data_IF_299333902865
#
_entry.id   IF_299333902865
#
_cell.length_a   1.000
_cell.length_b   1.000
_cell.length_c   1.000
_cell.angle_alpha   90.00
_cell.angle_beta   90.00
_cell.angle_gamma   90.00
#
_symmetry.space_group_name_H-M   'P 1'
#
loop_
_entity.id
_entity.type
_entity.pdbx_description
1 polymer ?
#
# COMPACT_ATOMS: atom_id res chain seq x y z
N UNK A 1 -19.61 -24.55 16.56
CA UNK A 1 -19.41 -22.94 15.53
C UNK A 1 -18.81 -23.07 14.41
N UNK A 2 -19.28 -22.97 12.80
CA UNK A 2 -18.49 -23.60 11.86
C UNK A 2 -17.31 -22.00 11.94
N UNK A 3 -16.39 -22.37 11.89
CA UNK A 3 -15.32 -21.38 11.87
C UNK A 3 -15.27 -20.20 10.42
N UNK A 4 -15.31 -19.57 10.48
CA UNK A 4 -15.60 -18.66 9.04
C UNK A 4 -13.85 -18.69 8.46
N UNK A 5 -14.33 -18.86 7.11
CA UNK A 5 -12.82 -19.21 6.31
C UNK A 5 -11.73 -17.29 6.65
N UNK A 6 -12.24 -16.33 6.90
CA UNK A 6 -11.19 -15.36 7.67
C UNK A 6 -10.74 -15.80 8.81
N UNK A 7 -11.60 -16.61 10.26
CA UNK A 7 -10.78 -17.06 11.00
C UNK A 7 -9.81 -17.74 11.16
N UNK A 8 -9.60 -18.47 9.43
CA UNK A 8 -8.50 -19.51 9.44
C UNK A 8 -7.61 -19.19 8.42
N UNK A 9 -7.50 -18.16 8.20
CA UNK A 9 -6.46 -17.53 7.69
C UNK A 9 -5.17 -16.35 8.20
N UNK A 10 -4.26 -16.40 8.09
CA UNK A 10 -3.84 -15.05 8.65
C UNK A 10 -3.55 -14.49 7.05
N UNK A 11 -3.99 -12.96 6.82
CA UNK A 11 -3.57 -12.08 5.58
C UNK A 11 -2.88 -11.09 5.74
N UNK A 12 -1.96 -11.00 4.81
CA UNK A 12 -0.87 -9.60 4.70
C UNK A 12 -1.03 -8.99 3.41
N UNK A 13 -0.56 -7.78 2.81
CA UNK A 13 -1.08 -7.16 1.76
C UNK A 13 0.99 -6.54 1.00
N UNK A 14 0.66 -6.05 -0.15
CA UNK A 14 1.71 -5.21 -0.08
C UNK A 14 1.42 -4.92 -1.97
N UNK A 15 1.35 -3.15 -1.76
CA UNK A 15 0.76 -2.43 -2.97
C UNK A 15 1.96 -2.76 -4.06
N UNK A 16 0.64 -2.57 -5.38
CA UNK A 16 1.69 -3.01 -6.95
C UNK A 16 1.73 -1.80 -7.48
N UNK A 17 2.70 -1.26 -7.67
CA UNK A 17 2.78 0.27 -8.13
C UNK A 17 3.26 0.66 -9.76
N UNK A 18 2.33 1.33 -10.40
CA UNK A 18 2.44 1.57 -12.04
C UNK A 18 4.06 2.20 -12.16
N UNK A 19 3.66 2.73 -13.81
CA UNK A 19 4.30 3.56 -14.48
C UNK A 19 4.73 5.13 -13.50
N UNK A 20 3.34 5.06 -14.17
CA UNK A 20 2.98 6.77 -12.98
C UNK A 20 2.89 6.62 -11.61
N UNK A 21 3.44 5.66 -10.88
CA UNK A 21 3.60 5.55 -9.38
C UNK A 21 2.41 5.75 -8.58
N UNK A 22 0.87 5.12 -9.26
CA UNK A 22 -0.49 5.41 -9.00
C UNK A 22 -0.38 3.74 -8.73
N UNK A 23 -1.80 3.21 -7.57
CA UNK A 23 -1.37 1.98 -7.31
C UNK A 23 -2.36 1.09 -8.28
N UNK A 24 -1.53 0.34 -8.88
CA UNK A 24 -1.73 -0.61 -9.90
C UNK A 24 -2.52 -2.07 -9.72
N UNK A 25 -1.88 -2.25 -8.21
CA UNK A 25 -2.75 -3.41 -7.52
C UNK A 25 -2.73 -3.81 -6.38
N UNK A 26 -3.28 -5.01 -5.55
CA UNK A 26 -2.76 -5.85 -4.36
C UNK A 26 -2.37 -6.93 -4.49
N UNK A 27 -0.96 -7.06 -3.91
CA UNK A 27 -0.48 -8.61 -3.53
C UNK A 27 -1.10 -9.14 -1.98
N UNK A 28 -1.57 -9.84 -2.33
CA UNK A 28 -2.77 -10.56 -0.96
C UNK A 28 -1.94 -11.49 -0.78
N UNK A 29 -1.06 -11.55 0.53
CA UNK A 29 -0.21 -13.21 0.82
C UNK A 29 -1.87 -13.88 1.92
N UNK A 30 -1.78 -14.94 1.65
CA UNK A 30 -2.67 -15.64 2.32
C UNK A 30 -1.72 -17.05 2.84
N UNK A 31 -1.92 -17.00 4.51
CA UNK A 31 -1.12 -17.70 4.85
C UNK A 31 -2.42 -18.77 5.73
N UNK A 32 -2.13 -19.86 6.14
CA UNK A 32 -3.18 -21.03 6.94
C UNK A 32 -2.70 -20.76 8.30
N UNK A 33 -3.86 -20.31 9.18
CA UNK A 33 -3.75 -20.18 10.54
C UNK A 33 -3.08 -21.44 11.72
N UNK A 34 -3.96 -22.80 10.59
CA UNK A 34 -3.90 -23.99 11.34
C UNK A 34 -3.05 -25.02 9.96
N UNK A 35 -2.95 -26.23 10.70
CA UNK A 35 -3.01 -27.09 9.54
C UNK A 35 -3.89 -27.52 8.73
N UNK A 36 -5.10 -26.89 8.83
CA UNK A 36 -6.90 -27.43 8.98
C UNK A 36 -6.55 -26.89 7.62
N UNK A 37 -7.53 -27.50 6.91
CA UNK A 37 -7.89 -27.44 4.87
C UNK A 37 -8.57 -25.96 4.77
N UNK A 38 -7.89 -25.21 4.39
CA UNK A 38 -8.60 -23.57 4.21
C UNK A 38 -9.79 -24.16 2.80
N UNK A 39 -11.23 -23.81 2.88
CA UNK A 39 -12.13 -23.35 2.22
C UNK A 39 -11.59 -22.48 0.84
N UNK A 40 -11.14 -22.69 -0.25
CA UNK A 40 -10.30 -21.63 -0.80
C UNK A 40 -11.62 -21.22 -1.91
N UNK A 41 -12.63 -21.95 -2.22
CA UNK A 41 -14.11 -21.54 -3.08
C UNK A 41 -14.60 -20.54 -2.19
N UNK A 42 -15.04 -20.86 -0.65
CA UNK A 42 -15.21 -19.56 0.15
C UNK A 42 -14.73 -18.23 0.47
N UNK A 43 -12.85 -18.48 0.59
CA UNK A 43 -12.20 -17.54 0.70
C UNK A 43 -12.57 -16.67 -0.92
N UNK A 44 -13.30 -17.44 -2.10
CA UNK A 44 -12.66 -16.39 -3.16
C UNK A 44 -14.39 -15.50 -3.32
N UNK A 45 -15.18 -16.23 -2.65
CA UNK A 45 -16.94 -16.15 -2.56
C UNK A 45 -16.55 -14.01 -1.60
N UNK A 46 -16.04 -14.76 -0.53
CA UNK A 46 -15.85 -13.45 0.81
C UNK A 46 -15.75 -12.14 -0.03
N UNK A 47 -14.02 -12.80 -0.57
CA UNK A 47 -13.35 -11.50 -1.35
C UNK A 47 -14.14 -10.97 -2.23
N UNK A 48 -14.98 -11.71 -2.96
CA UNK A 48 -16.00 -11.40 -4.64
C UNK A 48 -17.19 -10.64 -3.80
N UNK A 49 -17.92 -11.05 -2.56
CA UNK A 49 -18.64 -10.16 -2.09
C UNK A 49 -18.31 -8.02 -1.61
N UNK A 50 -16.71 -8.33 -1.32
CA UNK A 50 -16.40 -7.24 -0.61
C UNK A 50 -15.22 -6.33 -2.14
N UNK A 51 -15.00 -6.91 -3.35
CA UNK A 51 -14.28 -6.72 -4.05
C UNK A 51 -15.54 -6.26 -5.50
N UNK A 52 -15.72 -5.09 -5.10
CA UNK A 52 -15.80 -3.98 -6.71
C UNK A 52 -15.57 -4.00 -8.46
N UNK A 53 -16.18 -3.82 -9.00
CA UNK A 53 -15.75 -3.21 -10.36
C UNK A 53 -14.01 -2.21 -10.22
N UNK A 54 -14.39 -1.56 -9.47
CA UNK A 54 -13.74 -0.31 -8.88
C UNK A 54 -12.68 -0.32 -8.05
N UNK A 55 -12.66 -2.02 -7.33
CA UNK A 55 -11.74 -1.96 -6.55
C UNK A 55 -10.37 -2.60 -7.54
N UNK A 56 -8.64 -2.35 -6.23
CA UNK A 56 -7.61 -2.70 -7.08
C UNK A 56 -7.83 -4.16 -7.62
N UNK A 57 -6.75 -3.92 -9.08
CA UNK A 57 -6.86 -5.91 -9.38
C UNK A 57 -6.03 -6.64 -8.12
N UNK A 58 -6.35 -7.41 -7.60
CA UNK A 58 -6.32 -8.71 -6.88
C UNK A 58 -5.24 -9.88 -7.46
N UNK A 59 -3.59 -9.66 -6.59
CA UNK A 59 -2.93 -10.80 -6.51
C UNK A 59 -3.12 -11.57 -5.78
N UNK A 60 -3.53 -13.23 -5.58
CA UNK A 60 -3.67 -14.17 -4.61
C UNK A 60 -2.09 -14.72 -4.01
N UNK A 61 -1.19 -14.53 -3.61
CA UNK A 61 -0.18 -15.41 -2.99
C UNK A 61 -0.64 -16.16 -1.91
N UNK A 62 -1.24 -17.30 -2.51
CA UNK A 62 -0.88 -18.37 -1.35
C UNK A 62 0.33 -18.80 -0.76
N UNK A 63 0.30 -19.05 0.49
CA UNK A 63 2.05 -18.89 1.28
C UNK A 63 2.26 -20.75 1.41
N UNK A 64 1.01 -21.47 1.18
CA UNK A 64 0.94 -23.02 1.42
C UNK A 64 0.79 -23.67 0.00
N UNK A 65 1.39 -24.82 -0.29
CA UNK A 65 1.19 -25.79 -1.43
C UNK A 65 -0.16 -25.79 -1.45
N UNK A 66 -0.77 -26.02 -0.03
CA UNK A 66 -2.38 -26.75 0.30
C UNK A 66 -3.32 -26.02 -0.47
N UNK A 67 -2.92 -24.68 0.08
CA UNK A 67 -4.18 -23.42 0.01
C UNK A 67 -3.76 -22.97 -1.79
N UNK A 68 -2.49 -23.30 -2.61
CA UNK A 68 -2.22 -23.08 -3.88
C UNK A 68 -2.84 -24.07 -4.38
N UNK A 69 -2.85 -25.29 -4.02
CA UNK A 69 -4.03 -26.02 -4.77
C UNK A 69 -5.20 -25.95 -4.87
N UNK A 70 -5.98 -25.72 -3.26
CA UNK A 70 -7.42 -25.28 -3.33
C UNK A 70 -7.77 -24.58 -4.21
N UNK A 71 -6.65 -23.23 -4.28
CA UNK A 71 -7.17 -21.91 -5.35
C UNK A 71 -7.08 -22.44 -6.60
N UNK A 72 -6.52 -23.66 -7.40
CA UNK A 72 -6.13 -23.93 -8.49
C UNK A 72 -7.31 -24.63 -8.72
N UNK A 73 -7.73 -25.27 -8.27
CA UNK A 73 -8.89 -26.62 -8.11
C UNK A 73 -10.24 -25.62 -8.62
N UNK A 74 -10.51 -24.62 -7.10
CA UNK A 74 -11.85 -24.27 -6.78
C UNK A 74 -12.26 -22.67 -7.31
N UNK A 75 -11.04 -22.13 -8.01
CA UNK A 75 -10.94 -20.77 -8.72
C UNK A 75 -12.37 -20.76 -9.81
N UNK A 76 -12.81 -19.85 -10.05
CA UNK A 76 -13.61 -19.92 -11.02
C UNK A 76 -13.23 -18.67 -12.31
N UNK A 77 -13.70 -18.48 -13.55
CA UNK A 77 -13.54 -17.63 -13.84
C UNK A 77 -13.34 -16.37 -13.68
N UNK A 78 -12.26 -15.46 -13.88
CA UNK A 78 -12.73 -14.55 -13.42
C UNK A 78 -12.21 -13.69 -11.92
N UNK A 79 -12.05 -14.86 -11.48
CA UNK A 79 -11.71 -14.91 -10.27
C UNK A 79 -10.17 -13.58 -9.94
N UNK A 80 -9.39 -13.42 -9.02
CA UNK A 80 -8.17 -13.01 -8.56
C UNK A 80 -7.03 -13.10 -9.41
N UNK A 81 -6.37 -12.48 -9.88
CA UNK A 81 -4.67 -13.45 -10.32
C UNK A 81 -4.29 -13.91 -8.85
N UNK A 82 -3.55 -15.61 -9.44
CA UNK A 82 -3.31 -16.43 -8.61
C UNK A 82 -1.52 -16.41 -8.93
N UNK A 83 -0.65 -16.21 -7.75
CA UNK A 83 0.35 -16.12 -7.87
C UNK A 83 1.17 -18.07 -7.70
N UNK A 84 1.79 -18.01 -8.83
CA UNK A 84 2.22 -19.80 -8.10
C UNK A 84 4.03 -19.22 -8.36
N UNK A 85 4.06 -19.70 -7.35
CA UNK A 85 5.61 -20.12 -7.35
C UNK A 85 6.56 -20.80 -8.23
N UNK A 86 7.72 -20.92 -9.27
CA UNK A 86 8.51 -21.12 -9.81
C UNK A 86 9.11 -22.44 -9.31
N UNK A 87 9.24 -22.52 -8.04
CA UNK A 87 10.05 -23.75 -7.74
C UNK A 87 8.95 -24.93 -6.82
N UNK A 88 7.41 -24.23 -7.20
CA UNK A 88 6.33 -25.25 -6.78
C UNK A 88 6.30 -26.06 -7.94
N UNK A 89 6.17 -25.59 -9.48
CA UNK A 89 6.24 -26.08 -10.52
C UNK A 89 6.90 -27.51 -10.82
N UNK A 90 8.01 -27.58 -10.09
CA UNK A 90 8.94 -29.04 -9.54
C UNK A 90 7.63 -30.57 -9.23
N UNK A 91 6.95 -29.61 -8.64
CA UNK A 91 5.99 -30.97 -8.39
C UNK A 91 4.64 -31.22 -9.24
N UNK A 92 4.65 -32.71 -9.75
CA UNK A 92 4.00 -32.91 -10.74
C UNK A 92 2.70 -32.56 -10.77
N UNK A 93 1.77 -32.40 -9.65
CA UNK A 93 0.47 -32.45 -8.91
C UNK A 93 0.19 -31.00 -9.37
N UNK A 94 0.99 -29.86 -9.23
CA UNK A 94 1.24 -28.27 -9.08
C UNK A 94 0.74 -28.16 -10.39
N UNK A 95 1.87 -28.52 -11.56
CA UNK A 95 2.21 -28.54 -12.78
C UNK A 95 0.30 -28.62 -13.33
N UNK A 96 0.13 -30.25 -13.28
CA UNK A 96 -0.70 -30.59 -13.40
C UNK A 96 -2.27 -29.59 -13.69
N UNK A 97 -2.53 -28.78 -12.18
CA UNK A 97 -3.19 -28.36 -12.07
C UNK A 97 -3.08 -26.86 -12.70
N UNK A 98 -1.78 -26.43 -12.72
CA UNK A 98 -1.31 -25.16 -12.96
C UNK A 98 -1.87 -25.14 -14.46
N UNK A 99 -2.04 -26.15 -15.22
CA UNK A 99 -2.28 -26.76 -16.68
C UNK A 99 -3.96 -26.51 -17.31
N UNK A 100 -4.33 -27.39 -16.04
CA UNK A 100 -5.98 -27.17 -15.87
C UNK A 100 -6.81 -25.94 -15.73
N UNK A 101 -6.38 -25.53 -14.67
CA UNK A 101 -6.55 -23.62 -14.24
C UNK A 101 -6.51 -22.75 -15.38
N UNK A 102 -4.86 -22.91 -16.12
CA UNK A 102 -4.92 -21.87 -17.43
C UNK A 102 -6.12 -23.00 -18.49
N UNK A 103 -6.21 -23.98 -18.66
CA UNK A 103 -7.43 -24.06 -19.77
C UNK A 103 -8.64 -23.77 -19.61
N UNK A 104 -8.99 -23.91 -17.92
CA UNK A 104 -10.39 -22.77 -17.55
C UNK A 104 -10.57 -21.57 -17.63
N UNK A 105 -9.43 -20.86 -18.61
CA UNK A 105 -9.39 -19.12 -18.27
C UNK A 105 -8.83 -18.45 -17.25
N UNK A 106 -7.94 -19.42 -16.08
CA UNK A 106 -7.90 -18.40 -14.67
C UNK A 106 -6.63 -17.46 -15.47
N UNK A 107 -6.24 -16.28 -14.57
CA UNK A 107 -5.28 -15.53 -14.78
C UNK A 107 -3.96 -16.12 -13.44
N UNK A 108 -3.05 -16.48 -14.15
CA UNK A 108 -1.80 -17.16 -13.79
C UNK A 108 -0.66 -15.69 -13.41
N UNK A 109 0.01 -15.77 -12.72
CA UNK A 109 1.18 -15.38 -12.58
C UNK A 109 2.17 -16.44 -12.11
N UNK A 110 3.17 -16.25 -12.91
CA UNK A 110 4.32 -17.15 -12.45
C UNK A 110 5.19 -16.03 -11.79
N UNK A 111 6.13 -16.57 -10.37
CA UNK A 111 7.08 -15.34 -9.32
C UNK A 111 8.23 -16.26 -9.05
N UNK A 112 9.05 -15.96 -9.56
CA UNK A 112 10.33 -16.37 -9.39
C UNK A 112 11.71 -15.41 -10.10
N UNK A 113 12.71 -15.99 -10.14
CA UNK A 113 14.03 -15.04 -10.77
C UNK A 113 14.09 -15.52 -12.26
N UNK A 114 14.77 -13.67 -12.45
CA UNK A 114 14.58 -13.43 -14.13
C UNK A 114 15.45 -14.67 -14.65
N UNK A 115 16.55 -15.28 -13.77
CA UNK A 115 17.72 -15.64 -14.90
C UNK A 115 16.82 -17.22 -14.70
N UNK A 116 16.12 -17.58 -14.09
CA UNK A 116 15.54 -18.92 -13.94
C UNK A 116 14.17 -19.09 -14.50
N UNK A 117 13.94 -18.63 -15.97
CA UNK A 117 12.53 -18.46 -16.24
C UNK A 117 12.27 -20.09 -16.53
N UNK A 118 10.99 -20.11 -16.85
CA UNK A 118 9.95 -21.62 -17.06
C UNK A 118 10.54 -21.67 -18.44
N UNK A 119 10.51 -23.13 -18.89
CA UNK A 119 10.49 -23.70 -20.33
C UNK A 119 8.92 -22.68 -21.58
N UNK A 120 9.29 -22.62 -22.56
CA UNK A 120 8.51 -21.98 -23.43
C UNK A 120 6.98 -22.40 -22.99
N UNK A 121 6.82 -23.78 -22.78
CA UNK A 121 5.96 -24.70 -22.65
C UNK A 121 5.10 -24.63 -21.43
N UNK A 122 5.61 -24.14 -20.37
CA UNK A 122 5.40 -23.53 -19.14
C UNK A 122 4.70 -22.20 -19.18
N UNK A 123 5.54 -21.54 -19.42
CA UNK A 123 5.49 -20.17 -19.56
C UNK A 123 4.14 -19.46 -20.55
N UNK A 124 3.79 -19.94 -21.33
CA UNK A 124 2.57 -20.21 -21.69
C UNK A 124 1.18 -20.39 -20.78
N UNK A 125 1.37 -20.91 -19.79
CA UNK A 125 -0.13 -21.22 -18.56
C UNK A 125 0.30 -19.69 -18.11
N UNK A 126 1.41 -18.58 -18.16
CA UNK A 126 1.14 -17.61 -17.30
C UNK A 126 0.93 -16.32 -17.88
N UNK A 127 -0.10 -15.20 -17.80
CA UNK A 127 -0.20 -14.03 -18.07
C UNK A 127 0.39 -13.42 -17.91
N UNK A 128 0.81 -12.79 -16.97
CA UNK A 128 2.68 -12.07 -16.19
C UNK A 128 3.38 -12.92 -15.19
N UNK A 129 4.70 -12.55 -15.00
CA UNK A 129 5.24 -12.85 -14.09
C UNK A 129 5.61 -11.57 -12.79
N UNK A 130 6.03 -11.97 -11.96
CA UNK A 130 6.34 -11.37 -10.78
C UNK A 130 7.80 -11.65 -10.72
N UNK A 131 9.12 -10.72 -11.58
CA UNK A 131 9.81 -11.04 -11.08
C UNK A 131 10.76 -10.67 -10.03
N UNK A 132 12.08 -11.36 -9.45
CA UNK A 132 13.17 -10.93 -8.70
C UNK A 132 14.29 -10.72 -9.83
N UNK A 133 15.00 -9.53 -9.77
CA UNK A 133 16.87 -8.93 -10.15
C UNK A 133 17.39 -10.10 -9.38
N UNK A 134 18.19 -10.84 -10.00
CA UNK A 134 19.84 -11.24 -8.56
C UNK A 134 20.13 -9.60 -8.61
N UNK A 135 21.53 -9.75 -7.91
CA UNK A 135 22.04 -8.41 -7.74
C UNK A 135 23.05 -8.06 -9.19
N UNK A 136 23.24 -9.43 -9.98
CA UNK A 136 24.28 -9.30 -10.79
C UNK A 136 23.54 -8.52 -11.85
N UNK A 137 22.03 -9.24 -11.92
CA UNK A 137 21.07 -8.16 -13.16
C UNK A 137 20.38 -6.86 -12.42
N UNK A 138 20.73 -6.24 -11.37
CA UNK A 138 20.30 -5.15 -11.31
C UNK A 138 21.41 -4.35 -11.60
N UNK A 139 22.95 -4.61 -11.37
CA UNK A 139 23.93 -3.93 -11.77
C UNK A 139 23.67 -3.60 -13.57
N UNK A 140 23.67 -5.25 -14.19
CA UNK A 140 23.74 -5.12 -15.20
C UNK A 140 22.27 -4.17 -15.88
N UNK A 141 20.92 -4.26 -15.41
CA UNK A 141 20.08 -3.10 -15.85
C UNK A 141 20.49 -1.44 -16.03
N UNK A 142 21.58 -1.05 -14.70
CA UNK A 142 21.67 0.33 -14.31
C UNK A 142 23.37 0.63 -15.63
N UNK A 143 23.79 -0.35 -15.41
CA UNK A 143 25.31 -0.16 -16.09
C UNK A 143 25.11 -1.10 -17.69
N UNK A 144 24.50 -0.95 -18.64
CA UNK A 144 24.31 -1.82 -19.39
C UNK A 144 25.66 -1.75 -20.59
N UNK A 145 26.33 -3.29 -20.34
CA UNK A 145 27.52 -3.47 -21.04
C UNK A 145 27.43 -2.19 -22.71
N UNK A 146 28.44 -2.08 -23.00
CA UNK A 146 28.45 -1.09 -23.91
C UNK A 146 27.96 -1.92 -25.49
N UNK A 147 27.15 -1.02 -25.91
CA UNK A 147 26.50 -1.67 -27.12
C UNK A 147 27.36 -2.18 -28.71
N UNK A 148 27.46 -3.02 -28.84
CA UNK A 148 28.30 -3.55 -29.76
C UNK A 148 27.57 -2.60 -31.37
N UNK A 149 28.62 -2.48 -32.38
CA UNK A 149 28.01 -1.51 -33.57
C UNK A 149 27.31 -2.46 -34.11
N UNK A 150 25.55 -1.89 -34.43
CA UNK A 150 24.48 -2.22 -35.29
C UNK A 150 23.73 -3.19 -34.29
N UNK A 151 23.82 -4.15 -32.54
CA UNK A 151 22.89 -4.18 -32.14
C UNK A 151 22.61 -3.31 -30.86
N UNK A 152 21.23 -3.47 -30.63
CA UNK A 152 21.07 -2.41 -29.44
C UNK A 152 21.11 -3.42 -28.10
N UNK A 153 21.43 -1.97 -27.25
CA UNK A 153 21.54 -2.38 -25.59
C UNK A 153 20.23 -3.19 -25.71
N UNK A 154 20.31 -4.58 -24.75
CA UNK A 154 19.05 -5.36 -24.62
C UNK A 154 18.93 -5.13 -22.86
N UNK A 155 18.36 -4.31 -22.75
CA UNK A 155 17.83 -4.22 -21.19
C UNK A 155 17.14 -5.62 -20.62
N UNK A 156 18.17 -6.37 -19.63
CA UNK A 156 17.84 -7.58 -18.44
C UNK A 156 16.19 -7.44 -18.31
N UNK A 157 15.37 -6.31 -17.87
CA UNK A 157 14.48 -6.13 -17.67
C UNK A 157 13.40 -6.34 -18.75
N UNK A 158 12.11 -7.09 -18.35
CA UNK A 158 11.41 -7.44 -19.33
C UNK A 158 10.44 -6.74 -19.51
N UNK A 159 9.82 -6.04 -20.86
CA UNK A 159 8.87 -5.63 -20.61
C UNK A 159 7.39 -6.17 -20.24
N UNK A 160 6.29 -5.11 -19.36
CA UNK A 160 5.02 -5.86 -19.55
C UNK A 160 4.75 -6.69 -18.39
N UNK A 161 6.55 -6.88 -17.41
CA UNK A 161 6.03 -7.71 -16.37
C UNK A 161 6.43 -7.18 -15.34
N UNK A 162 5.69 -8.24 -14.12
CA UNK A 162 5.74 -7.05 -12.46
C UNK A 162 7.30 -7.78 -12.29
N UNK A 163 8.11 -6.59 -10.56
CA UNK A 163 9.03 -6.53 -10.07
C UNK A 163 8.84 -6.55 -8.98
N UNK A 164 9.94 -7.66 -8.15
CA UNK A 164 9.85 -7.33 -6.90
C UNK A 164 11.00 -7.37 -5.75
N UNK A 165 10.78 -6.73 -4.58
CA UNK A 165 12.58 -6.55 -3.88
C UNK A 165 13.39 -5.07 -4.53
N UNK A 166 12.97 -4.66 -5.49
CA UNK A 166 13.50 -3.74 -5.60
C UNK A 166 13.98 -2.27 -4.56
N UNK A 167 15.59 -2.65 -4.25
CA UNK A 167 15.86 -1.90 -3.15
C UNK A 167 16.47 -0.44 -3.13
N UNK A 168 16.16 0.43 -4.62
CA UNK A 168 16.70 1.11 -4.82
C UNK A 168 16.33 2.05 -6.06
N UNK A 169 16.19 3.35 -5.80
CA UNK A 169 15.54 4.22 -6.48
C UNK A 169 15.98 4.36 -7.99
N UNK A 170 17.11 4.03 -8.24
CA UNK A 170 17.73 4.44 -9.70
C UNK A 170 17.17 2.87 -10.13
N UNK A 171 16.87 1.71 -9.55
CA UNK A 171 16.43 0.29 -10.55
C UNK A 171 15.13 0.70 -10.50
N UNK A 172 14.70 0.81 -9.65
CA UNK A 172 12.85 1.18 -9.99
C UNK A 172 12.41 2.30 -10.86
N UNK A 173 13.34 3.52 -11.00
CA UNK A 173 13.04 4.09 -11.95
C UNK A 173 13.33 3.06 -13.41
N UNK A 174 14.44 2.94 -13.88
CA UNK A 174 14.79 2.16 -14.42
C UNK A 174 13.97 0.81 -14.91
N UNK A 175 13.35 0.18 -14.30
CA UNK A 175 11.77 -0.74 -14.39
C UNK A 175 10.77 -0.10 -14.53
N UNK A 176 10.85 1.29 -14.05
CA UNK A 176 9.47 1.63 -14.31
C UNK A 176 9.01 2.46 -15.96
N UNK A 177 10.12 3.07 -15.80
CA UNK A 177 10.32 4.07 -16.79
C UNK A 177 11.06 3.94 -18.47
N UNK A 178 12.27 3.35 -18.02
CA UNK A 178 13.02 2.68 -19.43
C UNK A 178 12.61 0.86 -19.45
N UNK A 179 12.62 0.00 -18.54
CA UNK A 179 12.44 -1.26 -18.63
C UNK A 179 10.96 -1.39 -19.24
N UNK A 180 9.97 -0.80 -19.30
CA UNK A 180 8.39 -0.87 -19.49
C UNK A 180 7.71 -1.85 -18.49
N UNK A 181 8.24 -2.15 -17.10
CA UNK A 181 7.08 -2.65 -16.35
C UNK A 181 5.88 -2.70 -15.99
N UNK A 182 5.19 -3.46 -16.23
CA UNK A 182 3.96 -3.17 -15.75
C UNK A 182 3.50 -3.22 -14.43
N UNK A 183 4.62 -3.18 -13.70
CA UNK A 183 4.46 -2.72 -11.83
C UNK A 183 5.28 -3.06 -11.16
N UNK A 184 5.40 -2.52 -10.08
CA UNK A 184 6.91 -2.74 -9.30
C UNK A 184 5.93 -3.50 -7.21
N UNK A 185 6.46 -3.76 -7.01
CA UNK A 185 6.46 -4.14 -5.16
C UNK A 185 6.98 -4.05 -4.60
N UNK A 186 6.87 -3.67 -2.86
CA UNK A 186 7.95 -3.45 -2.52
C UNK A 186 8.45 -2.14 -2.44
N UNK A 187 8.21 -1.10 -2.39
CA UNK A 187 8.36 0.53 -3.13
C UNK A 187 9.75 0.77 -1.92
N UNK A 188 11.04 0.91 -2.71
CA UNK A 188 11.98 1.47 -1.94
C UNK A 188 12.41 2.67 -1.18
N UNK A 189 11.34 2.61 -0.04
CA UNK A 189 10.70 4.36 0.49
C UNK A 189 12.13 4.90 1.33
N UNK A 190 13.21 4.04 1.71
CA UNK A 190 14.28 4.14 2.45
C UNK A 190 15.33 5.50 1.46
N UNK A 191 15.19 4.44 0.14
CA UNK A 191 16.30 5.27 -0.84
C UNK A 191 15.83 6.09 -1.63
N UNK A 192 14.06 6.31 -1.69
CA UNK A 192 13.48 7.21 -2.14
C UNK A 192 13.97 9.06 -1.31
N UNK A 193 13.79 8.43 -0.04
CA UNK A 193 13.60 9.57 1.24
C UNK A 193 15.27 9.90 1.31
N UNK A 194 16.63 8.79 1.44
CA UNK A 194 17.45 9.42 1.52
C UNK A 194 18.21 10.30 0.05
N UNK A 195 17.83 9.60 -1.19
CA UNK A 195 17.75 10.45 -2.12
C UNK A 195 17.68 12.18 -1.76
N UNK A 196 16.79 12.83 -1.43
CA UNK A 196 15.96 13.43 -0.76
C UNK A 196 16.17 14.09 0.39
N UNK A 197 16.95 13.85 0.87
CA UNK A 197 17.41 14.33 2.31
C UNK A 197 18.31 15.38 2.51
N UNK A 198 18.49 16.40 1.44
CA UNK A 198 19.10 17.51 1.51
C UNK A 198 18.52 18.45 1.08
N UNK A 199 17.07 18.35 0.64
CA UNK A 199 15.63 19.12 0.68
C UNK A 199 14.75 18.87 1.34
N UNK A 200 14.40 20.21 1.32
CA UNK A 200 13.15 19.88 2.45
C UNK A 200 12.00 19.37 2.29
N UNK A 201 11.07 18.54 2.25
CA UNK A 201 10.21 17.87 1.67
C UNK A 201 8.78 18.48 1.79
N UNK A 202 8.00 18.42 0.81
CA UNK A 202 7.28 19.37 0.68
C UNK A 202 5.61 18.39 -0.04
N UNK A 203 4.60 19.26 0.74
CA UNK A 203 3.40 18.66 0.29
C UNK A 203 3.29 18.43 -0.86
N UNK A 204 2.19 17.15 -1.38
CA UNK A 204 1.71 16.86 -3.04
C UNK A 204 1.18 18.28 -3.64
N UNK A 205 1.69 18.84 -4.83
CA UNK A 205 1.47 19.86 -5.66
C UNK A 205 -0.30 19.11 -5.86
N UNK A 206 -0.33 17.96 -6.13
CA UNK A 206 -1.69 17.36 -6.79
C UNK A 206 -2.96 17.91 -5.99
N UNK A 207 -2.66 17.57 -4.40
CA UNK A 207 -3.66 17.35 -3.05
C UNK A 207 -3.79 18.96 -2.71
N UNK A 208 -3.04 19.60 -3.09
CA UNK A 208 -2.74 20.83 -2.67
C UNK A 208 -3.95 21.69 -3.40
N UNK A 209 -3.82 21.06 -4.59
CA UNK A 209 -5.07 21.91 -6.64
C UNK A 209 -6.13 20.84 -6.08
N UNK A 210 -6.32 19.64 -5.69
CA UNK A 210 -7.62 18.99 -5.08
C UNK A 210 -8.30 19.51 -4.28
N UNK A 211 -7.52 20.09 -3.12
CA UNK A 211 -8.41 21.23 -1.91
C UNK A 211 -8.81 22.65 -2.60
N UNK A 212 -8.12 23.20 -3.42
CA UNK A 212 -8.06 24.68 -4.01
C UNK A 212 -9.47 24.55 -4.73
N UNK A 213 -9.70 22.86 -5.75
CA UNK A 213 -10.73 23.15 -6.48
C UNK A 213 -12.37 22.66 -5.50
N UNK A 214 -11.43 21.81 -4.25
CA UNK A 214 -12.73 21.74 -3.98
C UNK A 214 -13.48 22.90 -2.83
N UNK A 215 -12.64 23.88 -2.66
CA UNK A 215 -13.00 25.03 -1.73
C UNK A 215 -13.84 26.21 -3.13
N UNK A 216 -13.50 25.66 -4.41
CA UNK A 216 -13.91 26.87 -5.43
C UNK A 216 -15.12 26.31 -5.94
N UNK A 217 -15.62 24.79 -5.52
CA UNK A 217 -16.83 23.67 -5.83
C UNK A 217 -17.68 23.69 -4.14
N UNK A 218 -16.92 24.97 -3.48
CA UNK A 218 -18.26 25.06 -2.00
C UNK A 218 -18.48 23.69 -1.39
N UNK A 219 -17.85 22.48 -1.45
CA UNK A 219 -17.18 21.13 -0.80
C UNK A 219 -17.96 21.13 0.68
N UNK A 220 -18.22 20.48 1.19
CA UNK A 220 -18.13 20.29 2.73
C UNK A 220 -16.85 19.99 3.35
N UNK A 221 -16.66 20.85 4.38
CA UNK A 221 -15.52 20.98 5.50
C UNK A 221 -15.07 19.28 5.65
N UNK A 222 -16.16 18.38 5.71
CA UNK A 222 -15.72 16.97 5.75
C UNK A 222 -14.81 16.97 4.38
N UNK A 223 -15.27 16.71 3.29
CA UNK A 223 -14.78 16.85 2.27
C UNK A 223 -13.75 17.09 2.06
N UNK A 224 -12.84 18.49 2.82
CA UNK A 224 -11.70 18.99 2.94
C UNK A 224 -11.01 18.38 4.26
N UNK A 225 -11.44 17.46 5.24
CA UNK A 225 -10.33 17.13 5.65
C UNK A 225 -10.02 15.70 5.23
N UNK A 226 -10.85 15.20 4.61
CA UNK A 226 -10.76 13.72 3.73
C UNK A 226 -9.59 13.81 3.21
N UNK A 227 -9.62 15.26 1.77
CA UNK A 227 -8.42 15.69 0.98
C UNK A 227 -7.34 15.59 1.81
N UNK A 228 -6.74 17.06 2.48
CA UNK A 228 -6.00 17.04 3.49
C UNK A 228 -5.53 15.94 3.82
N UNK A 229 -6.20 15.04 4.48
CA UNK A 229 -5.84 13.84 4.78
C UNK A 229 -4.77 12.73 3.72
N UNK A 230 -4.98 13.04 2.84
CA UNK A 230 -4.40 12.33 1.64
C UNK A 230 -2.83 12.51 1.47
N UNK A 231 -2.58 13.79 2.61
CA UNK A 231 -1.07 14.32 2.30
C UNK A 231 -0.71 14.23 4.30
N UNK A 232 0.21 13.44 4.07
CA UNK A 232 0.73 13.30 5.63
C UNK A 232 1.55 14.40 6.14
N UNK A 233 2.49 15.18 4.88
CA UNK A 233 2.86 16.63 5.70
C UNK A 233 1.94 17.61 5.28
N UNK A 234 1.14 17.80 4.74
CA UNK A 234 0.54 19.19 3.92
C UNK A 234 -0.34 18.91 5.46
N UNK A 235 -1.29 17.74 5.84
CA UNK A 235 -2.01 17.80 6.76
C UNK A 235 -0.87 18.23 8.72
N UNK A 236 0.43 17.69 8.91
CA UNK A 236 0.94 18.09 9.86
C UNK A 236 1.43 19.42 9.81
N UNK A 237 1.57 20.47 8.19
CA UNK A 237 1.97 21.80 8.47
C UNK A 237 0.81 22.39 8.28
N UNK A 238 -0.13 22.48 7.98
CA UNK A 238 -1.84 22.77 8.07
C UNK A 238 -2.03 22.81 10.09
N UNK A 239 -1.72 21.30 10.75
CA UNK A 239 -1.94 21.90 12.17
C UNK A 239 -0.65 22.65 13.30
N UNK A 240 0.40 22.64 12.01
CA UNK A 240 1.89 23.46 12.81
C UNK A 240 1.14 24.70 12.72
N UNK A 241 1.05 25.19 11.47
CA UNK A 241 0.24 26.23 11.20
C UNK A 241 -0.83 26.46 11.85
N UNK A 242 -1.94 26.82 12.32
CA UNK A 242 -3.31 26.69 13.00
C UNK A 242 -2.64 26.89 14.67
N UNK A 243 -1.55 26.19 14.73
CA UNK A 243 -0.96 26.50 16.36
C UNK A 243 0.25 27.45 16.37
N UNK A 244 0.32 27.85 15.31
CA UNK A 244 1.38 28.89 15.14
C UNK A 244 0.88 30.46 15.92
N UNK A 245 2.19 31.46 16.64
CA UNK A 245 2.25 32.22 16.96
C UNK A 245 1.12 33.31 16.54
N UNK A 246 1.67 33.22 15.13
CA UNK A 246 0.38 33.92 14.09
C UNK A 246 -0.77 34.25 14.11
N UNK A 247 -1.52 33.14 14.68
CA UNK A 247 -3.20 33.14 14.83
C UNK A 247 -3.39 33.35 16.20
N UNK A 248 -2.76 33.53 17.06
CA UNK A 248 -2.88 34.23 18.45
C UNK A 248 -3.87 33.10 19.15
N UNK A 249 -4.03 31.52 19.09
CA UNK A 249 -5.08 30.85 19.72
C UNK A 249 -4.25 30.54 21.03
N UNK A 250 -5.75 31.03 22.04
CA UNK A 250 -5.41 30.64 23.44
C UNK A 250 -5.26 29.08 23.83
N UNK A 251 -6.17 28.36 23.09
CA UNK A 251 -6.11 26.87 23.18
C UNK A 251 -5.83 26.12 21.82
N UNK A 252 -4.96 25.35 22.33
CA UNK A 252 -4.16 24.54 20.65
C UNK A 252 -5.62 23.83 20.00
N UNK A 253 -5.22 23.79 19.10
CA UNK A 253 -5.53 22.62 17.65
C UNK A 253 -5.28 21.44 17.78
N UNK A 254 -6.32 20.69 17.86
CA UNK A 254 -5.80 18.93 18.18
C UNK A 254 -6.51 18.22 17.10
N UNK A 255 -6.89 18.90 16.21
CA UNK A 255 -7.86 18.09 14.88
C UNK A 255 -7.52 19.06 13.65
N UNK A 256 -7.38 18.03 12.88
CA UNK A 256 -7.67 18.88 11.22
C UNK A 256 -8.97 20.05 11.02
N UNK A 257 -9.90 19.10 11.79
CA UNK A 257 -11.35 19.67 11.62
C UNK A 257 -11.58 20.76 12.46
N UNK A 258 -11.04 20.94 13.27
CA UNK A 258 -11.38 21.84 14.32
C UNK A 258 -9.84 23.10 13.98
N UNK A 259 -8.84 22.77 12.98
CA UNK A 259 -8.17 23.78 12.26
C UNK A 259 -9.16 24.29 10.66
N UNK A 260 -9.42 23.76 10.35
CA UNK A 260 -10.58 23.99 8.97
C UNK A 260 -11.91 24.98 9.69
N UNK A 261 -12.71 24.82 10.58
CA UNK A 261 -13.23 25.07 11.26
C UNK A 261 -13.13 26.59 11.48
N UNK A 262 -11.73 26.72 12.09
CA UNK A 262 -11.03 28.01 12.79
C UNK A 262 -10.63 28.81 11.58
N UNK A 263 -10.05 28.51 10.40
CA UNK A 263 -10.01 29.45 9.41
C UNK A 263 -10.70 30.09 8.98
N UNK A 264 -11.51 29.14 8.35
CA UNK A 264 -12.35 29.16 7.28
C UNK A 264 -11.79 29.36 5.91
N UNK A 265 -12.71 29.31 4.82
CA UNK A 265 -12.80 29.07 3.26
C UNK A 265 -11.99 29.90 2.86
N UNK A 266 -11.63 30.96 2.93
CA UNK A 266 -10.91 32.47 2.14
C UNK A 266 -9.24 32.38 2.93
N UNK A 267 -8.92 32.09 4.35
CA UNK A 267 -8.18 31.94 4.89
C UNK A 267 -7.01 30.34 4.76
N UNK A 268 -7.81 29.65 4.59
CA UNK A 268 -7.45 27.98 3.99
C UNK A 268 -6.87 28.07 2.54
N UNK A 269 -7.84 28.61 1.80
CA UNK A 269 -7.15 29.42 0.63
C UNK A 269 -6.01 30.23 0.40
N UNK A 270 -5.96 31.45 0.91
CA UNK A 270 -4.65 32.25 0.87
C UNK A 270 -3.47 31.07 1.36
N UNK A 271 -3.70 30.15 2.59
CA UNK A 271 -2.18 29.69 3.31
C UNK A 271 -2.41 28.57 2.09
N UNK A 272 -2.99 27.78 1.26
CA UNK A 272 -2.90 26.75 0.08
C UNK A 272 -1.76 27.49 -1.32
N UNK A 273 -2.53 28.75 -1.71
CA UNK A 273 -2.22 29.21 -2.19
C UNK A 273 -0.15 29.89 -1.99
N UNK A 274 0.05 30.06 -0.93
CA UNK A 274 1.34 29.69 -0.50
C UNK A 274 2.39 28.69 -0.69
N UNK A 275 1.35 27.87 -0.16
CA UNK A 275 2.41 26.64 -0.55
C UNK A 275 2.23 26.03 -1.76
N UNK A 276 1.42 26.41 -2.51
CA UNK A 276 1.64 25.23 -4.16
C UNK A 276 3.15 26.29 -4.69
N UNK A 277 3.51 26.90 -4.81
CA UNK A 277 4.87 27.15 -5.16
C UNK A 277 6.02 26.07 -5.20
N UNK A 278 6.27 26.04 -3.91
CA UNK A 278 7.04 25.14 -2.96
C UNK A 278 6.58 23.44 -2.72
N UNK A 279 5.23 23.10 -2.95
CA UNK A 279 4.89 21.78 -3.50
C UNK A 279 5.86 21.14 -4.45
N UNK A 280 5.79 19.69 -3.84
CA UNK A 280 6.41 18.61 -4.60
C UNK A 280 5.74 17.90 -5.71
N UNK A 281 6.21 17.93 -6.73
CA UNK A 281 5.77 17.29 -7.81
C UNK A 281 6.85 15.72 -8.19
N UNK A 282 7.38 15.39 -7.29
CA UNK A 282 8.07 14.08 -7.59
C UNK A 282 7.07 13.15 -7.65
N UNK A 283 7.15 12.45 -8.26
CA UNK A 283 6.13 11.25 -8.23
C UNK A 283 6.46 10.07 -7.50
N UNK A 284 8.08 9.91 -7.20
CA UNK A 284 8.61 8.30 -5.84
C UNK A 284 7.64 8.82 -5.18
N UNK A 285 7.06 10.62 -4.10
CA UNK A 285 6.80 10.53 -3.49
C UNK A 285 5.32 9.99 -3.41
N UNK A 286 4.78 9.59 -4.12
CA UNK A 286 3.26 9.48 -3.68
C UNK A 286 3.02 7.89 -3.67
N UNK A 287 3.94 7.20 -3.72
CA UNK A 287 3.94 5.48 -3.13
C UNK A 287 3.70 5.73 -1.71
N UNK A 288 4.50 6.68 -1.26
CA UNK A 288 5.47 6.78 0.29
C UNK A 288 4.38 7.97 1.00
N UNK A 289 3.72 8.27 0.50
CA UNK A 289 2.51 9.13 1.11
C UNK A 289 1.14 8.01 1.49
N UNK A 290 1.21 7.69 -0.10
CA UNK A 290 -0.30 6.60 -0.24
C UNK A 290 0.10 5.44 0.80
N UNK A 291 0.98 4.89 0.86
CA UNK A 291 1.27 3.49 1.96
C UNK A 291 0.92 3.79 3.90
N UNK A 292 1.30 5.55 3.92
CA UNK A 292 0.99 6.18 5.48
C UNK A 292 -0.30 6.13 4.77
N UNK A 293 -0.88 7.18 4.02
CA UNK A 293 -2.66 6.65 3.85
C UNK A 293 -3.20 5.70 4.50
N UNK A 294 -3.04 4.32 3.36
CA UNK A 294 -3.74 3.40 3.39
C UNK A 294 -3.22 2.47 5.16
N UNK A 295 -2.34 3.08 5.98
CA UNK A 295 -1.72 2.52 7.32
C UNK A 295 -3.05 3.70 8.38
N UNK A 296 -3.31 4.37 7.68
CA UNK A 296 -4.46 5.24 9.19
C UNK A 296 -5.90 5.02 8.48
N UNK A 297 -6.16 4.40 7.50
CA UNK A 297 -7.63 3.48 7.28
C UNK A 297 -7.72 2.96 7.80
N UNK A 298 -6.39 1.69 7.51
CA UNK A 298 -5.72 0.13 8.62
C UNK A 298 -6.33 0.45 10.18
N UNK A 299 -5.30 1.69 10.58
CA UNK A 299 -5.28 1.96 12.04
C UNK A 299 -6.81 2.04 12.63
N UNK A 300 -7.65 2.92 11.64
CA UNK A 300 -8.56 3.64 12.00
C UNK A 300 -10.03 2.26 12.08
N UNK A 301 -9.91 1.81 11.16
CA UNK A 301 -11.00 0.18 10.92
C UNK A 301 -10.89 -0.84 11.68
N UNK A 302 -9.41 -0.96 12.26
CA UNK A 302 -8.66 -2.15 12.94
C UNK A 302 -9.52 -1.81 14.61
N UNK A 303 -9.64 -0.48 15.13
CA UNK A 303 -9.61 -0.29 16.38
C UNK A 303 -11.25 -0.37 16.91
N UNK A 304 -12.16 0.26 16.08
CA UNK A 304 -13.89 -0.61 15.70
C UNK A 304 -14.16 1.01 16.81
N UNK A 305 -13.46 1.97 16.02
CA UNK A 305 -13.66 2.86 17.13
C UNK A 305 -15.57 3.86 17.12
N UNK A 306 -16.36 2.63 17.31
CA UNK A 306 -18.01 2.14 17.80
C UNK A 306 -18.00 3.73 16.65
N UNK A 307 -19.32 4.42 16.96
CA UNK A 307 -20.40 5.51 16.45
C UNK A 307 -19.23 6.75 16.30
N UNK A 308 -18.35 7.48 17.05
CA UNK A 308 -17.97 8.28 17.22
C UNK A 308 -16.97 8.83 16.41
N UNK A 309 -17.29 9.68 15.19
CA UNK A 309 -16.50 10.11 14.23
C UNK A 309 -15.72 10.88 14.55
N UNK A 310 -15.63 11.89 15.50
CA UNK A 310 -14.28 12.43 16.11
C UNK A 310 -13.42 11.21 16.69
N UNK A 311 -13.63 10.22 17.36
CA UNK A 311 -12.79 9.46 17.47
C UNK A 311 -12.16 8.58 16.73
N UNK A 312 -12.74 8.60 15.36
CA UNK A 312 -12.63 7.75 13.92
C UNK A 312 -11.02 8.81 13.56
N UNK A 313 -11.67 9.57 13.56
CA UNK A 313 -10.90 10.92 12.66
C UNK A 313 -9.09 11.21 13.35
N UNK A 314 -8.99 11.05 15.20
CA UNK A 314 -8.71 10.92 15.87
C UNK A 314 -7.45 10.19 15.93
N UNK A 315 -8.11 8.46 15.31
CA UNK A 315 -7.45 7.22 15.44
C UNK A 315 -6.71 7.04 13.93
N UNK A 316 -7.45 7.67 12.37
CA UNK A 316 -6.72 7.62 11.71
C UNK A 316 -5.60 8.96 11.46
N UNK A 317 -5.71 10.27 12.40
CA UNK A 317 -4.36 10.93 12.55
C UNK A 317 -2.95 10.15 12.88
N UNK A 318 -3.63 9.67 14.07
CA UNK A 318 -2.60 9.01 14.62
C UNK A 318 -1.86 7.59 13.86
N UNK A 319 -2.45 7.23 13.05
CA UNK A 319 -1.82 6.47 11.94
C UNK A 319 -1.22 6.89 10.36
N UNK A 320 -1.91 8.66 10.14
CA UNK A 320 -1.37 8.98 9.46
C UNK A 320 0.65 9.44 9.79
N UNK A 321 0.20 10.33 10.98
CA UNK A 321 1.63 10.61 11.38
C UNK A 321 2.89 9.90 12.05
N UNK A 322 2.45 8.16 11.79
CA UNK A 322 3.20 7.59 12.71
C UNK A 322 4.71 7.09 12.64
N UNK A 323 4.46 7.84 10.90
CA UNK A 323 6.55 7.51 10.28
C UNK A 323 6.39 9.12 9.51
N UNK A 324 6.00 10.23 10.17
CA UNK A 324 6.66 11.97 10.36
C UNK A 324 8.20 11.77 10.02
N UNK A 325 9.08 10.98 11.05
CA UNK A 325 10.09 11.06 10.94
C UNK A 325 11.12 10.60 9.98
N UNK A 326 10.34 9.44 9.21
CA UNK A 326 11.25 9.31 7.41
C UNK A 326 11.11 10.54 6.73
N UNK A 327 9.56 11.34 6.95
CA UNK A 327 9.57 12.03 5.84
C UNK A 327 10.29 13.49 6.72
N UNK A 328 10.21 13.82 7.55
CA UNK A 328 11.04 14.94 8.12
C UNK A 328 12.64 14.89 8.55
N UNK A 329 13.00 13.53 8.94
CA UNK A 329 14.49 13.14 8.99
C UNK A 329 14.38 13.94 10.77
N UNK A 330 13.73 14.21 11.10
CA UNK A 330 14.11 14.12 12.92
C UNK A 330 13.19 13.20 13.58
N UNK A 331 13.48 12.74 14.60
CA UNK A 331 13.06 11.71 15.58
C UNK A 331 11.14 12.25 16.20
N UNK A 332 10.49 11.31 16.22
CA UNK A 332 9.08 11.42 15.88
C UNK A 332 8.33 12.16 17.14
N UNK A 333 9.08 11.56 18.40
CA UNK A 333 8.74 12.55 19.47
C UNK A 333 8.76 14.00 19.81
N UNK A 334 9.87 14.69 18.91
CA UNK A 334 10.45 15.82 18.51
C UNK A 334 9.13 16.77 17.89
N UNK A 335 9.06 16.25 16.77
CA UNK A 335 7.94 16.47 15.78
C UNK A 335 6.56 16.21 16.17
N UNK A 336 6.29 15.96 16.49
CA UNK A 336 4.99 15.61 17.76
C UNK A 336 4.77 16.27 18.89
N UNK A 337 5.79 16.64 19.81
CA UNK A 337 5.91 17.46 20.92
C UNK A 337 5.20 19.18 20.36
N UNK A 338 5.76 19.83 18.78
CA UNK A 338 5.23 20.54 18.15
C UNK A 338 3.66 21.18 17.93
N UNK A 339 2.79 19.88 17.91
CA UNK A 339 1.37 19.76 18.14
C UNK A 339 0.89 19.71 19.21
N UNK A 340 -0.47 20.01 19.89
CA UNK A 340 -1.28 19.89 20.67
C UNK A 340 -2.23 18.78 20.89
N UNK A 341 -1.35 17.63 20.29
CA UNK A 341 -2.29 16.25 20.11
C UNK A 341 -2.93 15.13 21.25
N UNK A 342 -3.65 14.74 21.63
CA UNK A 342 -4.32 14.10 22.29
C UNK A 342 -2.84 12.97 22.99
N UNK A 343 -3.17 12.56 24.13
CA UNK A 343 -1.66 12.22 24.65
C UNK A 343 -1.77 10.47 23.97
N UNK A 344 -3.38 10.03 23.81
CA UNK A 344 -3.44 8.78 23.37
C UNK A 344 -2.12 8.30 21.66
N UNK A 345 -2.52 9.39 21.25
CA UNK A 345 -1.44 9.63 19.79
C UNK A 345 -0.46 9.57 20.24
N UNK A 346 0.77 10.02 21.05
CA UNK A 346 1.80 9.97 21.39
C UNK A 346 2.28 9.02 21.94
N UNK A 347 1.34 8.49 23.26
CA UNK A 347 1.45 6.97 23.54
C UNK A 347 1.75 5.85 22.59
N UNK A 348 0.80 6.20 21.50
CA UNK A 348 0.75 4.85 20.74
C UNK A 348 1.91 4.95 19.44
N UNK A 349 2.40 5.97 19.03
CA UNK A 349 3.14 6.35 18.24
C UNK A 349 4.89 6.53 18.34
N UNK A 350 5.35 6.87 20.10
CA UNK A 350 6.44 7.09 20.31
C UNK A 350 7.04 6.11 21.51
N UNK A 351 5.90 6.16 22.29
CA UNK A 351 5.56 5.20 23.52
C UNK A 351 5.35 3.66 23.20
N UNK A 352 4.83 3.47 22.30
CA UNK A 352 3.95 2.14 21.78
C UNK A 352 3.07 1.32 22.98
N UNK A 353 2.41 2.29 23.79
CA UNK A 353 1.30 2.41 24.27
C UNK A 353 0.53 2.74 24.47
N UNK A 354 -0.85 2.54 25.28
CA UNK A 354 -2.32 3.29 25.04
C UNK A 354 -3.22 2.27 24.04
N UNK A 355 -4.10 2.83 23.86
CA UNK A 355 -5.49 2.74 23.43
C UNK A 355 -5.47 2.22 21.65
N UNK A 356 -4.78 3.05 21.38
CA UNK A 356 -4.49 2.76 19.95
C UNK A 356 -3.47 2.26 18.81
N UNK A 357 -2.59 1.70 20.26
CA UNK A 357 -1.10 0.52 20.02
C UNK A 357 -1.50 -0.68 19.24
N UNK A 358 -2.62 -1.30 19.54
CA UNK A 358 -3.02 -2.55 18.91
C UNK A 358 -3.51 -2.09 17.66
N UNK A 359 -4.03 -1.29 17.18
CA UNK A 359 -4.27 -0.81 15.67
C UNK A 359 -3.37 -0.41 14.91
N UNK A 360 -2.33 0.33 15.58
CA UNK A 360 -1.15 0.61 14.74
C UNK A 360 -0.49 0.00 14.34
N UNK A 361 0.10 -0.96 15.38
CA UNK A 361 1.08 -1.98 15.36
C UNK A 361 0.59 -3.48 14.22
N UNK A 362 -0.71 -3.55 14.22
CA UNK A 362 -1.45 -4.55 13.66
C UNK A 362 -1.29 -3.65 12.28
N UNK A 363 -1.94 -2.70 12.04
CA UNK A 363 -1.73 -2.24 10.67
C UNK A 363 -0.06 -2.08 10.40
N UNK A 364 0.68 -1.70 11.24
CA UNK A 364 2.26 -2.27 10.00
C UNK A 364 2.61 -3.77 9.92
N UNK A 365 1.89 -4.30 11.00
CA UNK A 365 2.36 -5.99 10.56
C UNK A 365 1.71 -6.39 9.23
N UNK A 366 0.22 -5.91 8.77
CA UNK A 366 -0.17 -6.18 7.72
C UNK A 366 0.31 -5.63 6.90
N UNK A 367 1.18 -5.07 6.42
CA UNK A 367 2.22 -4.43 5.20
C UNK A 367 3.21 -5.68 4.73
N UNK A 368 3.04 -6.63 5.73
CA UNK A 368 4.15 -7.79 5.23
C UNK A 368 4.05 -8.67 4.91
N UNK A 369 4.34 -9.93 5.16
CA UNK A 369 4.10 -11.08 4.33
C UNK A 369 4.41 -12.21 6.11
N UNK A 370 4.54 -11.36 7.16
CA UNK A 370 5.10 -12.33 8.10
C UNK A 370 4.34 -12.32 9.00
N UNK A 371 3.54 -13.68 8.87
CA UNK A 371 2.44 -14.07 9.14
C UNK A 371 2.00 -14.52 11.13
N UNK A 372 3.53 -14.55 11.33
CA UNK A 372 4.13 -15.06 12.92
C UNK A 372 3.99 -13.57 13.47
N UNK A 373 4.07 -12.29 12.99
CA UNK A 373 4.47 -11.23 13.53
C UNK A 373 2.76 -10.55 13.91
N UNK A 374 1.87 -11.35 12.63
CA UNK A 374 0.56 -10.63 12.82
C UNK A 374 -0.15 -11.31 14.21
N UNK A 375 0.15 -12.79 14.07
CA UNK A 375 -0.74 -13.83 14.84
C UNK A 375 0.07 -13.82 16.19
N UNK A 376 1.30 -13.07 16.76
CA UNK A 376 1.67 -12.56 17.98
C UNK A 376 0.53 -11.42 18.42
N UNK A 377 0.40 -10.20 17.85
CA UNK A 377 -0.30 -9.20 18.13
C UNK A 377 -1.73 -9.50 18.30
N UNK A 378 -2.29 -10.31 17.55
CA UNK A 378 -3.51 -10.70 17.85
C UNK A 378 -4.05 -11.59 19.24
N UNK A 379 -2.89 -12.58 19.83
CA UNK A 379 -3.00 -12.83 20.62
C UNK A 379 -2.44 -11.95 21.74
N UNK A 380 -1.25 -10.79 21.61
CA UNK A 380 -0.91 -10.22 22.89
C UNK A 380 -2.24 -8.82 22.54
N UNK A 381 -2.87 -8.18 21.92
CA UNK A 381 -3.61 -7.27 21.90
C UNK A 381 -5.78 -8.30 21.88
N UNK A 382 -5.38 -9.30 22.23
CA UNK A 382 -6.60 -10.71 22.29
C UNK A 382 -7.25 -9.68 20.98
N UNK A 383 -6.86 -9.56 19.90
CA UNK A 383 -7.71 -9.17 18.10
C UNK A 383 -8.14 -10.09 17.69
N UNK A 384 -10.08 -10.42 17.26
CA UNK A 384 -10.12 -11.42 16.72
C UNK A 384 -9.20 -11.55 14.82
N UNK A 385 -8.97 -12.48 14.90
CA UNK A 385 -8.23 -12.80 13.24
C UNK A 385 -9.22 -12.51 12.48
N UNK A 386 -10.28 -12.86 12.54
CA UNK A 386 -11.62 -12.92 11.14
C UNK A 386 -11.94 -10.58 11.09
N UNK A 387 -11.77 -10.75 12.22
CA UNK A 387 -12.08 -9.05 12.58
C UNK A 387 -10.92 -7.93 11.73
N UNK A 388 -9.78 -8.59 11.94
CA UNK A 388 -8.92 -7.98 11.42
C UNK A 388 -8.53 -8.17 10.18
N UNK A 389 -8.54 -9.45 9.48
CA UNK A 389 -8.92 -10.13 7.94
C UNK A 389 -9.72 -9.48 7.19
N UNK A 390 -10.92 -9.17 8.24
CA UNK A 390 -12.10 -8.47 7.39
C UNK A 390 -12.05 -6.80 7.33
N UNK A 391 -11.15 -6.17 8.06
CA UNK A 391 -10.74 -4.51 8.29
C UNK A 391 -9.98 -4.59 7.12
N UNK A 392 -9.26 -5.29 7.21
CA UNK A 392 -7.99 -5.21 5.65
C UNK A 392 -8.37 -5.61 4.45
N UNK A 393 -9.42 -6.27 4.55
CA UNK A 393 -10.15 -6.76 3.08
C UNK A 393 -10.95 -5.28 2.44
N UNK A 394 -11.63 -4.94 3.40
CA UNK A 394 -12.42 -3.69 3.35
C UNK A 394 -11.27 -2.05 2.76
N UNK A 395 -10.41 -2.18 3.87
CA UNK A 395 -9.78 -0.72 3.11
C UNK A 395 -9.21 -0.93 1.97
N UNK A 396 -8.67 -2.15 1.42
CA UNK A 396 -7.77 -2.32 0.50
C UNK A 396 -9.10 -2.50 -0.58
N UNK A 397 -10.14 -2.73 -0.43
CA UNK A 397 -11.25 -2.86 -1.83
C UNK A 397 -11.35 -1.18 -2.37
N UNK A 398 -11.34 -0.27 -1.47
CA UNK A 398 -11.81 0.89 -1.46
C UNK A 398 -10.85 1.65 -1.82
N UNK A 399 -9.55 1.22 -1.92
CA UNK A 399 -8.80 1.88 -2.61
C UNK A 399 -8.69 2.20 -3.96
N UNK A 400 -8.53 3.80 -4.45
CA UNK A 400 -8.27 4.21 -5.59
C UNK A 400 -7.18 3.42 -6.34
N UNK A 401 -7.58 3.13 -8.01
CA UNK A 401 -6.75 2.86 -8.74
C UNK A 401 -6.36 3.74 -10.02
N UNK A 402 -5.33 3.50 -10.38
CA UNK A 402 -5.36 4.10 -11.70
C UNK A 402 -6.34 3.25 -13.07
N UNK A 403 -6.95 3.45 -13.46
CA UNK A 403 -7.42 2.23 -14.90
C UNK A 403 -6.64 3.52 -16.04
N UNK A 404 -6.67 2.21 -16.16
CA UNK A 404 -5.48 1.83 -18.18
C UNK A 404 -6.63 2.97 -18.65
N UNK A 405 -6.24 4.08 -19.82
CA UNK A 405 -6.99 4.24 -20.62
C UNK A 405 -7.67 3.49 -21.58
N UNK A 406 -8.94 3.71 -21.68
CA UNK A 406 -9.65 2.27 -22.43
C UNK A 406 -9.07 2.43 -23.71
N UNK A 407 -8.49 1.14 -24.32
CA UNK A 407 -7.70 0.72 -25.55
C UNK A 407 -9.20 1.49 -26.36
N UNK A 408 -8.96 2.25 -27.54
CA UNK A 408 -9.67 3.14 -28.44
C UNK A 408 -9.50 1.85 -29.43
#
# INVERSE_FOLDING_TARGET
MVQSVLGSLILGYRPLWSPSRKLAGIQLFAHNESSAVVDAGHLLRTIQELWSASSPPLLISAQSRQLLLNLLENAPKGSPWIEVRGEWLADSEIYARVKTAHQRGLRLVWRGDIGKLPEPDVARCFDNSLLTLRPEDAVAALQPPPARPGTPARSVVLAGQMYENIESRALMEHCLDHGQALAVTGWPTEDVLYSLRHHPQQPSHAVIFKLMKAIDAEQSLETFEDIMGEDPLLAYRFMVYNNSAALGLRTGIDSLRRGLVMMGYSSIKRWLSDQLPHASTDPNMHPVRESMVIRAQLTAHLLNAGVENDLRREIYLCGLISRLDELLGEPLGTILRRLPLSERIYDATVLHTGPYTAGLQMACALETDDAAAIRQLCETFEMDLEEVNRALLRVLSDLEVERPPAKR
#
